data_IF_123888133097
#
_entry.id   IF_123888133097
#
_cell.length_a   1.000
_cell.length_b   1.000
_cell.length_c   1.000
_cell.angle_alpha   90.00
_cell.angle_beta   90.00
_cell.angle_gamma   90.00
#
_symmetry.space_group_name_H-M   'P 1'
#
loop_
_entity.id
_entity.type
_entity.pdbx_description
1 polymer ?
#
# COMPACT_ATOMS: atom_id res chain seq x y z
N UNK A 1 3.77 10.94 9.63
CA UNK A 1 3.15 10.15 8.91
C UNK A 1 2.04 9.60 8.77
N UNK A 2 1.20 10.07 7.54
CA UNK A 2 0.08 8.73 7.79
C UNK A 2 -0.26 7.40 7.52
N UNK A 3 -0.80 6.34 8.21
CA UNK A 3 -1.25 4.88 7.98
C UNK A 3 -2.43 5.71 7.29
N UNK A 4 -2.08 4.60 6.35
CA UNK A 4 -3.69 4.32 5.30
C UNK A 4 -4.65 2.87 5.92
N UNK A 5 -5.63 3.06 6.02
CA UNK A 5 -6.34 1.77 6.28
C UNK A 5 -7.46 1.62 5.19
N UNK A 6 -7.36 0.58 4.81
CA UNK A 6 -8.18 -0.06 4.19
C UNK A 6 -9.37 -1.30 4.33
N UNK A 7 -10.41 -1.41 3.90
CA UNK A 7 -11.51 -2.00 4.57
C UNK A 7 -12.02 -2.53 3.17
N UNK A 8 -11.75 -3.76 2.28
CA UNK A 8 -12.51 -4.02 0.95
C UNK A 8 -12.23 -5.02 0.76
N UNK A 9 -12.73 -5.66 -0.09
CA UNK A 9 -13.04 -7.48 -0.87
C UNK A 9 -11.54 -7.69 -1.58
N UNK A 10 -10.78 -8.39 -1.50
CA UNK A 10 -9.57 -8.77 -2.22
C UNK A 10 -10.06 -10.58 -2.24
N UNK A 11 -10.04 -10.49 -3.11
CA UNK A 11 -9.97 -12.59 -3.50
C UNK A 11 -11.14 -12.76 -3.05
N UNK A 12 -12.47 -12.25 -3.43
CA UNK A 12 -13.60 -12.61 -2.76
C UNK A 12 -13.97 -12.77 -1.08
N UNK A 13 -12.85 -12.20 -0.37
CA UNK A 13 -13.07 -11.94 1.15
C UNK A 13 -12.77 -10.47 1.60
N UNK A 14 -13.46 -9.95 2.44
CA UNK A 14 -13.56 -9.13 2.87
C UNK A 14 -12.47 -9.24 3.88
N UNK A 15 -11.04 -7.85 3.59
CA UNK A 15 -10.03 -7.71 4.69
C UNK A 15 -9.65 -6.40 5.13
N UNK A 16 -8.98 -6.44 5.81
CA UNK A 16 -8.40 -5.02 6.29
C UNK A 16 -6.92 -4.93 5.94
N UNK A 17 -6.91 -3.89 4.96
CA UNK A 17 -5.08 -3.86 4.70
C UNK A 17 -4.86 -2.67 5.59
N UNK A 18 -3.74 -2.55 6.29
CA UNK A 18 -3.18 -1.29 7.01
C UNK A 18 -1.81 -0.75 5.77
N UNK A 19 -1.94 0.03 4.90
CA UNK A 19 -0.78 0.74 4.42
C UNK A 19 0.48 1.80 5.40
N UNK A 20 1.27 1.48 5.69
CA UNK A 20 1.92 2.05 6.41
C UNK A 20 3.55 2.55 5.71
N UNK A 21 3.75 3.97 5.85
CA UNK A 21 5.08 4.35 5.12
C UNK A 21 6.00 4.12 5.98
N UNK A 22 7.27 3.72 5.60
CA UNK A 22 8.28 3.41 6.02
C UNK A 22 9.40 4.58 5.90
N UNK A 23 9.15 4.89 7.29
CA UNK A 23 9.72 6.29 7.55
C UNK A 23 11.15 6.76 7.34
N UNK A 24 12.09 5.55 7.37
CA UNK A 24 13.71 5.83 6.50
C UNK A 24 13.69 5.70 5.30
N UNK A 25 12.82 5.23 4.38
CA UNK A 25 12.31 4.70 3.27
C UNK A 25 11.97 5.68 2.02
N UNK A 26 12.06 6.23 1.59
CA UNK A 26 11.08 7.15 0.38
C UNK A 26 10.76 6.16 -0.80
N UNK A 27 9.14 6.03 -0.86
CA UNK A 27 8.59 4.80 -1.79
C UNK A 27 8.28 3.84 -1.25
N UNK A 28 8.66 3.71 0.51
CA UNK A 28 8.07 1.92 0.55
C UNK A 28 7.64 2.06 1.67
N UNK A 29 6.01 1.21 1.45
CA UNK A 29 5.35 1.15 2.20
C UNK A 29 4.60 -0.59 2.94
N UNK A 30 4.63 -0.91 3.66
CA UNK A 30 4.65 -2.07 4.72
C UNK A 30 3.03 -2.02 4.84
N UNK A 31 2.85 -3.48 4.35
CA UNK A 31 1.50 -3.70 4.16
C UNK A 31 1.11 -4.55 5.17
N UNK A 32 0.17 -4.68 5.93
CA UNK A 32 -0.41 -5.27 6.73
C UNK A 32 -2.05 -5.92 6.42
N UNK A 33 -2.21 -6.99 6.80
CA UNK A 33 -3.79 -8.27 6.42
C UNK A 33 -4.04 -8.29 7.53
N UNK A 34 -5.43 -8.52 8.04
CA UNK A 34 -6.36 -8.43 9.25
C UNK A 34 -5.35 -8.55 10.71
N UNK A 35 -4.22 -7.30 10.79
CA UNK A 35 -3.33 -6.82 11.50
C UNK A 35 -2.29 -7.91 11.29
N UNK A 36 -1.52 -8.67 10.47
CA UNK A 36 -0.46 -9.46 10.18
C UNK A 36 0.43 -8.82 9.28
N UNK A 37 1.73 -8.60 9.32
CA UNK A 37 3.00 -8.15 7.95
C UNK A 37 2.42 -9.02 7.37
N UNK A 38 2.46 -8.95 5.62
CA UNK A 38 2.32 -9.25 4.98
C UNK A 38 3.86 -9.30 4.17
N UNK A 39 4.20 -7.47 3.94
CA UNK A 39 5.35 -7.70 3.37
C UNK A 39 5.35 -5.92 3.15
N UNK A 40 6.48 -5.77 2.46
CA UNK A 40 6.56 -4.45 1.71
C UNK A 40 6.07 -4.26 0.04
N UNK A 41 5.51 -2.96 -0.01
CA UNK A 41 5.59 -2.81 -1.82
C UNK A 41 6.66 -1.33 -1.93
N UNK A 42 7.43 -1.07 -2.64
CA UNK A 42 8.02 0.07 -2.90
C UNK A 42 7.75 0.39 -4.25
N UNK A 43 7.80 1.81 -4.86
CA UNK A 43 7.65 2.34 -6.18
C UNK A 43 9.21 2.72 -6.29
N UNK A 44 9.64 2.27 -8.02
CA UNK A 44 11.03 2.25 -8.01
C UNK A 44 10.80 2.57 -9.55
N UNK A 45 11.49 3.59 -10.15
CA UNK A 45 10.98 4.10 -11.85
C UNK A 45 9.84 4.03 -12.14
N UNK A 46 9.03 4.48 -11.48
CA UNK A 46 7.12 4.71 -11.80
C UNK A 46 6.44 3.16 -11.90
N UNK A 47 6.96 2.02 -11.15
CA UNK A 47 6.78 0.94 -11.07
C UNK A 47 6.55 0.52 -9.71
N UNK A 48 5.80 -0.26 -9.20
CA UNK A 48 5.65 -1.08 -7.88
C UNK A 48 6.07 -2.48 -8.10
N UNK A 49 6.89 -2.50 -7.10
CA UNK A 49 7.78 -3.29 -6.83
C UNK A 49 7.34 -4.18 -5.25
N UNK A 50 7.67 -5.91 -5.02
CA UNK A 50 7.37 -6.25 -3.80
C UNK A 50 8.18 -7.60 -4.19
N UNK A 51 8.78 -8.13 -2.74
CA UNK A 51 9.26 -9.10 -3.13
C UNK A 51 8.41 -10.39 -2.48
N UNK A 52 7.36 -9.72 -1.66
CA UNK A 52 6.38 -11.17 -1.31
C UNK A 52 5.29 -11.34 -2.44
N UNK A 53 5.29 -13.01 -2.50
CA UNK A 53 4.35 -13.25 -3.30
C UNK A 53 3.08 -13.08 -3.13
N UNK A 54 2.46 -13.03 -1.90
CA UNK A 54 0.84 -12.23 -1.74
C UNK A 54 0.93 -11.45 -2.37
N UNK A 55 1.67 -10.02 -2.19
CA UNK A 55 1.75 -9.23 -3.33
C UNK A 55 1.55 -8.57 -4.59
N UNK A 56 2.65 -9.64 -5.18
CA UNK A 56 2.77 -9.85 -6.53
C UNK A 56 1.25 -9.22 -7.37
N UNK A 57 0.33 -9.69 -7.17
CA UNK A 57 -0.57 -9.36 -7.67
C UNK A 57 -1.36 -8.44 -7.46
N UNK A 58 -1.43 -7.77 -6.54
CA UNK A 58 -1.81 -6.54 -5.37
C UNK A 58 -1.30 -5.19 -5.58
N UNK A 59 0.48 -5.49 -5.70
CA UNK A 59 1.06 -4.44 -5.80
C UNK A 59 0.87 -3.08 -6.72
N UNK A 60 0.50 -3.35 -7.54
CA UNK A 60 -0.39 -1.95 -8.78
C UNK A 60 -1.56 -1.63 -8.07
N UNK A 61 -2.41 -2.03 -7.66
CA UNK A 61 -3.56 -1.91 -7.11
C UNK A 61 -3.56 -1.05 -5.61
N UNK A 62 -2.56 -1.34 -4.92
CA UNK A 62 -2.37 -1.20 -3.76
C UNK A 62 -1.29 0.28 -3.86
N UNK A 63 -0.51 0.12 -5.16
CA UNK A 63 0.29 1.25 -5.36
C UNK A 63 -0.15 2.91 -6.00
N UNK A 64 -1.38 2.04 -7.08
CA UNK A 64 -2.50 3.33 -6.99
C UNK A 64 -3.15 4.24 -6.29
N UNK A 65 -3.90 3.29 -5.31
CA UNK A 65 -4.58 3.33 -3.98
C UNK A 65 -3.34 4.97 -3.37
N UNK A 66 -2.37 4.38 -3.27
CA UNK A 66 -1.34 5.25 -2.51
C UNK A 66 -1.05 6.77 -3.16
N UNK A 67 -0.98 6.40 -4.42
CA UNK A 67 -1.03 7.81 -5.41
C UNK A 67 -2.01 8.30 -5.26
N UNK A 68 -3.88 7.82 -5.37
CA UNK A 68 -4.54 8.39 -5.20
C UNK A 68 -4.98 9.43 -3.74
N UNK A 69 -4.72 8.68 -3.03
CA UNK A 69 -4.47 9.30 -1.36
C UNK A 69 -3.47 10.19 -1.06
N UNK A 70 -2.13 10.81 -1.86
CA UNK A 70 -1.46 11.57 -1.91
C UNK A 70 -1.57 12.14 -2.54
N UNK A 71 -2.18 12.47 -3.44
CA UNK A 71 -3.66 13.23 -4.75
C UNK A 71 -4.70 14.48 -4.10
N UNK A 72 -4.90 13.17 -3.01
CA UNK A 72 -6.15 14.08 -1.89
C UNK A 72 -5.48 14.97 -1.03
N UNK A 73 -4.04 14.69 -0.59
CA UNK A 73 -3.93 15.56 0.94
C UNK A 73 -3.18 16.56 -0.34
N UNK A 74 -2.72 16.40 -1.34
CA UNK A 74 -2.66 17.93 -2.45
C UNK A 74 -2.88 19.08 -2.76
N UNK A 75 -4.50 18.53 -2.59
CA UNK A 75 -5.57 19.49 -3.12
C UNK A 75 -6.38 20.00 -1.76
N UNK A 76 -5.31 20.15 -0.98
CA UNK A 76 -6.19 20.44 0.51
C UNK A 76 -5.04 21.66 0.58
N UNK A 77 -4.28 22.36 -0.22
CA UNK A 77 -3.41 23.16 0.38
C UNK A 77 -3.59 24.44 -0.45
#
# INVERSE_FOLDING_TARGET
>A
MKKYNFSGEIQGRYRQIEISPIAQLTNHYLIHWDGFEVGVIKKEKGKWHTDHEALVDFKEELGDFIENRKSEIAESE
#
